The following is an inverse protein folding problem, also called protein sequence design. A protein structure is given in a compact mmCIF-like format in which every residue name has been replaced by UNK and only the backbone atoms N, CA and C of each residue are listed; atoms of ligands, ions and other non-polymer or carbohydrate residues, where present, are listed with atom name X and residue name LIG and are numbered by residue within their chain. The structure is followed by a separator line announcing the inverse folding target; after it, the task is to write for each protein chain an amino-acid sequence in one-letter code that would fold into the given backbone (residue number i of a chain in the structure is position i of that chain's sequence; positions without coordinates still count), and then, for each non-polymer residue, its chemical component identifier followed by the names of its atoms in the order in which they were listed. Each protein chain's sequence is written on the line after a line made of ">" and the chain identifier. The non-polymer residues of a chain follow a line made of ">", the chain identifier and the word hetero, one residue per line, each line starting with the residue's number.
data_IF_577300351028
#
_entry.id   IF_577300351028
#
_cell.length_a   1.000
_cell.length_b   1.000
_cell.length_c   1.000
_cell.angle_alpha   90.00
_cell.angle_beta   90.00
_cell.angle_gamma   90.00
#
_symmetry.space_group_name_H-M   'P 1'
#
loop_
_entity.id
_entity.type
_entity.pdbx_description
1 polymer ?
#
# COMPACT_ATOMS: atom_id res chain seq x y z
N UNK A 1 -30.87 12.08 -1.46
CA UNK A 1 -30.76 11.26 -2.57
C UNK A 1 -29.61 10.14 -2.20
N UNK A 2 -29.59 9.09 -1.58
CA UNK A 2 -28.34 8.02 -1.34
C UNK A 2 -28.57 7.53 -2.62
N UNK A 3 -27.65 7.52 -3.65
CA UNK A 3 -27.74 6.28 -4.33
C UNK A 3 -27.68 4.64 -3.87
N UNK A 4 -28.76 3.81 -4.05
CA UNK A 4 -28.68 2.15 -4.04
C UNK A 4 -28.10 1.77 -4.97
N UNK A 5 -26.52 1.93 -4.61
CA UNK A 5 -25.49 1.00 -5.60
C UNK A 5 -24.44 0.93 -4.58
N UNK A 6 -23.60 0.16 -4.47
CA UNK A 6 -22.51 -0.69 -3.84
C UNK A 6 -23.05 -0.48 -2.16
N UNK A 7 -23.31 -1.60 -1.51
CA UNK A 7 -22.74 -1.51 -0.14
C UNK A 7 -21.65 -2.33 -0.48
N UNK A 8 -20.53 -2.33 0.25
CA UNK A 8 -19.07 -2.75 0.24
C UNK A 8 -19.55 -3.93 1.27
N UNK A 9 -18.67 -5.24 1.20
CA UNK A 9 -18.65 -6.06 2.38
C UNK A 9 -18.49 -5.13 3.89
N UNK A 10 -18.58 -6.01 4.89
CA UNK A 10 -18.07 -4.92 6.12
C UNK A 10 -16.68 -4.54 6.01
N UNK A 11 -15.80 -5.37 5.45
CA UNK A 11 -13.98 -5.05 5.82
C UNK A 11 -13.85 -3.56 4.41
N UNK A 12 -14.73 -3.64 3.44
CA UNK A 12 -14.48 -2.86 2.35
C UNK A 12 -15.65 -1.13 3.21
N UNK A 13 -16.23 -1.21 3.88
CA UNK A 13 -16.84 -0.30 4.84
C UNK A 13 -15.76 0.11 6.03
N UNK A 14 -15.16 -0.74 6.42
CA UNK A 14 -13.99 -0.53 7.69
C UNK A 14 -13.30 0.12 7.06
N UNK A 15 -12.89 0.34 5.93
CA UNK A 15 -11.50 0.84 5.34
C UNK A 15 -12.01 2.20 4.31
N UNK A 16 -13.02 1.88 4.42
CA UNK A 16 -13.63 3.11 3.50
C UNK A 16 -13.35 4.59 4.03
N UNK A 17 -12.62 5.24 3.14
CA UNK A 17 -11.87 6.36 3.37
C UNK A 17 -10.53 6.70 4.59
N UNK A 18 -10.23 5.59 4.68
CA UNK A 18 -9.03 5.19 5.54
C UNK A 18 -8.05 5.53 5.32
N UNK A 19 -6.80 6.07 5.96
CA UNK A 19 -5.37 6.22 5.98
C UNK A 19 -4.59 4.95 6.34
N UNK A 20 -3.91 4.25 5.74
CA UNK A 20 -3.52 3.11 6.58
C UNK A 20 -1.45 3.28 6.80
N UNK A 21 -0.88 2.60 7.62
CA UNK A 21 0.60 2.88 7.83
C UNK A 21 0.50 1.43 7.99
N UNK A 22 1.63 0.90 7.24
CA UNK A 22 2.01 -0.52 7.01
C UNK A 22 3.30 -0.60 7.58
N UNK A 23 3.66 -1.56 8.74
CA UNK A 23 4.73 -2.05 9.10
C UNK A 23 4.99 -3.28 8.26
N UNK A 24 6.59 -3.23 7.88
CA UNK A 24 7.15 -4.28 7.08
C UNK A 24 6.42 -4.83 5.76
N UNK A 25 5.59 -3.75 5.21
CA UNK A 25 5.17 -3.88 4.10
C UNK A 25 6.05 -4.46 3.00
N UNK A 26 7.37 -4.24 2.78
CA UNK A 26 8.55 -4.58 2.01
C UNK A 26 8.37 -6.37 2.08
N UNK A 27 8.39 -6.76 3.14
CA UNK A 27 8.32 -8.51 3.63
C UNK A 27 7.26 -9.33 2.79
N UNK A 28 7.30 -10.03 2.11
CA UNK A 28 6.82 -11.09 1.02
C UNK A 28 5.06 -11.09 1.86
N UNK A 29 4.21 -11.29 3.11
CA UNK A 29 3.20 -10.84 3.50
C UNK A 29 2.90 -9.51 3.83
N UNK A 30 3.64 -8.58 3.67
CA UNK A 30 3.31 -6.88 3.57
C UNK A 30 2.76 -6.86 2.07
N UNK A 31 3.51 -7.24 1.23
CA UNK A 31 3.10 -7.04 -0.03
C UNK A 31 1.84 -7.42 -0.59
N UNK A 32 1.64 -8.62 -0.03
CA UNK A 32 0.27 -9.20 -0.07
C UNK A 32 -1.03 -8.63 0.63
N UNK A 33 -0.58 -8.21 1.44
CA UNK A 33 -1.60 -7.45 2.22
C UNK A 33 -1.77 -6.15 1.36
N UNK A 34 -0.86 -5.48 1.41
CA UNK A 34 -1.05 -3.80 0.36
C UNK A 34 -1.93 -4.13 -1.04
N UNK A 35 -1.42 -5.43 -1.75
CA UNK A 35 -1.55 -5.81 -2.77
C UNK A 35 -3.48 -6.11 -2.51
N UNK A 36 -3.60 -6.89 -1.44
CA UNK A 36 -5.20 -7.44 -1.40
C UNK A 36 -6.06 -6.04 -0.74
N UNK A 37 -5.26 -5.17 -0.11
CA UNK A 37 -6.38 -3.92 0.16
C UNK A 37 -6.61 -3.44 -1.10
N UNK A 38 -5.48 -3.10 -1.56
CA UNK A 38 -5.22 -2.13 -2.84
C UNK A 38 -6.75 -2.68 -3.90
N UNK A 39 -6.46 -4.04 -4.07
CA UNK A 39 -7.61 -4.36 -4.87
C UNK A 39 -9.58 -4.88 -4.30
N UNK A 40 -8.77 -5.08 -3.09
CA UNK A 40 -10.15 -5.38 -2.49
C UNK A 40 -11.29 -4.33 -1.69
N UNK A 41 -10.64 -3.19 -1.57
CA UNK A 41 -10.79 -2.10 -0.73
C UNK A 41 -10.55 -0.88 -1.95
N UNK A 42 -11.48 -0.58 -2.50
CA UNK A 42 -11.82 0.75 -3.65
C UNK A 42 -11.33 1.80 -2.96
N UNK A 43 -12.13 1.97 -1.85
CA UNK A 43 -11.88 3.32 -1.65
C UNK A 43 -11.41 3.33 -0.13
N UNK A 44 -10.27 2.83 -0.38
CA UNK A 44 -9.15 3.36 0.41
C UNK A 44 -8.66 5.13 0.25
N UNK A 45 -8.25 5.82 0.84
CA UNK A 45 -7.76 7.26 1.38
C UNK A 45 -5.99 7.08 0.75
N UNK A 46 -5.17 6.57 1.12
CA UNK A 46 -3.72 6.29 1.08
C UNK A 46 -3.28 5.14 2.00
N UNK A 47 -1.78 4.20 1.30
CA UNK A 47 -1.50 3.49 2.13
C UNK A 47 -0.29 4.01 2.06
N UNK A 48 0.30 3.80 3.71
CA UNK A 48 2.20 4.14 3.71
C UNK A 48 2.55 3.17 4.21
N UNK A 49 3.63 3.01 3.53
CA UNK A 49 4.72 2.10 3.99
C UNK A 49 6.00 2.38 4.77
N UNK A 50 6.60 2.11 5.48
CA UNK A 50 7.62 2.11 6.44
C UNK A 50 8.36 1.60 6.44
N UNK A 51 9.67 1.97 4.92
CA UNK A 51 10.57 1.15 4.80
C UNK A 51 12.09 1.41 5.64
N UNK A 52 12.59 0.60 6.06
CA UNK A 52 13.74 0.94 6.77
C UNK A 52 15.10 0.25 5.92
N UNK A 53 16.02 1.12 5.64
CA UNK A 53 17.72 0.83 5.81
C UNK A 53 18.11 -0.54 6.23
N UNK A 54 17.97 -1.57 5.70
CA UNK A 54 18.75 -2.46 6.59
C UNK A 54 20.60 -2.69 6.26
N UNK A 55 21.29 -3.46 7.40
CA UNK A 55 23.00 -3.38 6.92
C UNK A 55 23.17 -3.86 5.41
N UNK A 56 23.92 -2.97 4.41
CA UNK A 56 24.31 -3.26 3.47
C UNK A 56 23.25 -2.94 2.24
N UNK A 57 21.96 -2.62 2.60
CA UNK A 57 21.12 -2.17 1.46
C UNK A 57 19.89 -1.13 2.06
N UNK A 58 20.24 0.23 1.14
CA UNK A 58 19.61 1.35 1.27
C UNK A 58 18.23 1.34 1.12
N UNK A 59 17.15 2.33 1.62
CA UNK A 59 16.08 1.95 1.86
C UNK A 59 15.07 2.36 0.18
N UNK A 60 16.02 2.94 -0.57
CA UNK A 60 15.79 3.33 -1.79
C UNK A 60 15.86 1.97 -2.79
N UNK A 61 16.97 0.86 -2.93
CA UNK A 61 17.06 0.06 -3.37
C UNK A 61 15.60 -0.92 -2.80
N UNK A 62 15.80 -0.82 -1.46
CA UNK A 62 14.60 -1.86 -1.27
C UNK A 62 13.31 -1.25 -1.69
N UNK A 63 12.86 -0.20 -1.95
CA UNK A 63 11.83 0.12 -2.54
C UNK A 63 12.11 -0.44 -4.11
N UNK A 64 13.36 -0.34 -4.80
CA UNK A 64 13.37 -0.71 -6.16
C UNK A 64 13.03 -2.05 -6.09
N UNK A 65 13.65 -3.22 -5.00
CA UNK A 65 13.39 -4.47 -4.92
C UNK A 65 11.74 -4.53 -4.95
N UNK A 66 11.38 -3.75 -4.15
CA UNK A 66 9.84 -3.68 -3.93
C UNK A 66 8.38 -3.93 -5.15
N UNK A 67 8.92 -2.51 -6.27
CA UNK A 67 8.30 -2.39 -7.15
C UNK A 67 8.94 -3.13 -7.94
N UNK A 68 10.08 -3.88 -8.18
CA UNK A 68 10.26 -4.79 -9.35
C UNK A 68 9.78 -6.11 -8.92
N UNK A 69 9.29 -6.47 -7.93
CA UNK A 69 8.45 -7.82 -7.78
C UNK A 69 6.99 -7.94 -8.50
N UNK A 70 7.25 -9.45 -8.92
CA UNK A 70 6.04 -9.74 -9.65
C UNK A 70 4.82 -9.89 -9.24
N UNK A 71 4.74 -10.17 -7.19
CA UNK A 71 3.79 -9.67 -6.59
C UNK A 71 3.40 -8.25 -6.13
N UNK A 72 3.78 -7.41 -6.65
CA UNK A 72 4.01 -5.85 -6.81
C UNK A 72 3.64 -5.22 -7.83
N UNK A 73 3.94 -6.06 -9.15
CA UNK A 73 3.35 -5.86 -10.25
C UNK A 73 2.48 -5.98 -10.95
N UNK A 74 1.42 -6.65 -9.99
CA UNK A 74 -0.46 -6.55 -10.37
C UNK A 74 -0.87 -5.30 -10.25
N UNK A 75 -0.27 -4.59 -9.75
CA UNK A 75 -0.65 -2.77 -9.22
C UNK A 75 -0.18 -1.74 -10.34
N UNK A 76 -1.12 -0.98 -11.07
CA UNK A 76 -0.22 0.03 -11.85
C UNK A 76 0.02 1.31 -10.65
N UNK A 77 0.73 1.69 -10.43
CA UNK A 77 1.46 2.77 -9.66
C UNK A 77 0.56 3.56 -8.96
N UNK A 78 1.15 3.29 -7.24
CA UNK A 78 0.60 4.22 -6.52
C UNK A 78 2.02 5.31 -6.10
N UNK A 79 1.97 5.98 -6.06
CA UNK A 79 3.46 6.80 -5.85
C UNK A 79 3.79 6.70 -4.83
N UNK A 80 5.36 6.02 -4.82
CA UNK A 80 5.67 6.34 -3.35
C UNK A 80 6.97 8.17 -3.71
N UNK A 81 6.11 8.62 -3.04
CA UNK A 81 6.65 9.86 -2.57
C UNK A 81 5.87 10.62 -1.30
N UNK A 82 6.79 9.57 -0.28
CA UNK A 82 6.59 10.49 1.38
C UNK A 82 8.08 10.09 2.00
N UNK A 83 8.92 10.45 1.50
CA UNK A 83 10.25 10.75 1.97
C UNK A 83 11.32 11.96 1.49
N UNK A 84 10.83 12.38 0.44
CA UNK A 84 12.10 13.26 -0.30
C UNK A 84 11.84 14.66 0.10
N UNK A 85 10.68 14.94 1.29
CA UNK A 85 10.28 16.36 1.48
C UNK A 85 10.46 16.91 3.02
N UNK A 86 11.55 15.72 3.42
CA UNK A 86 12.30 16.50 4.96
C UNK A 86 13.56 15.75 5.48
N UNK A 87 14.39 16.72 4.47
CA UNK A 87 15.92 16.93 5.04
C UNK A 87 16.35 18.00 4.06
#
# INVERSE_FOLDING_TARGET
>A
METIGERGTMIQEFYRGSSLLIEGGTAFMGKLLVEKLLRSCPNLSSVYLLVRSMKGKGAESRLDDFSNDPVSKIFCVVFLHLFKDKA
#
